data_IF_726415120745
#
_entry.id   IF_726415120745
#
_cell.length_a   1.000
_cell.length_b   1.000
_cell.length_c   1.000
_cell.angle_alpha   90.00
_cell.angle_beta   90.00
_cell.angle_gamma   90.00
#
_symmetry.space_group_name_H-M   'P 1'
#
loop_
_entity.id
_entity.type
_entity.pdbx_description
1 polymer ?
#
# COMPACT_ATOMS: atom_id res chain seq x y z
N UNK A 1 0.91 18.99 12.41
CA UNK A 1 -0.54 18.13 12.22
C UNK A 1 -1.05 17.71 13.38
N UNK A 2 -2.49 18.05 13.37
CA UNK A 2 -3.22 17.72 14.65
C UNK A 2 -3.82 16.21 14.02
N UNK A 3 -4.12 15.49 13.37
CA UNK A 3 -4.71 14.68 12.81
C UNK A 3 -4.61 14.35 11.38
N UNK A 4 -4.66 12.09 11.38
CA UNK A 4 -4.54 11.65 10.03
C UNK A 4 -6.00 11.17 9.88
N UNK A 5 -6.26 11.18 8.40
CA UNK A 5 -7.35 10.65 7.81
C UNK A 5 -6.93 9.64 7.09
N UNK A 6 -7.04 8.15 6.62
CA UNK A 6 -6.62 7.75 5.84
C UNK A 6 -7.61 6.21 5.27
N UNK A 7 -7.56 5.78 3.30
CA UNK A 7 -8.97 5.15 3.46
C UNK A 7 -8.27 3.59 3.97
N UNK A 8 -7.85 2.92 3.02
CA UNK A 8 -7.80 1.26 3.09
C UNK A 8 -5.93 0.93 4.09
N UNK A 9 -6.59 0.10 5.01
CA UNK A 9 -5.05 -0.40 5.75
C UNK A 9 -4.31 -1.12 4.85
N UNK A 10 -2.30 -0.98 5.37
CA UNK A 10 -1.83 -1.35 4.75
C UNK A 10 -1.54 -2.82 5.71
N UNK A 11 -2.01 -3.89 5.54
CA UNK A 11 -1.71 -5.03 6.60
C UNK A 11 -0.57 -5.27 6.95
N UNK A 12 0.06 -5.16 5.65
CA UNK A 12 1.79 -6.25 5.61
C UNK A 12 2.66 -5.49 6.04
N UNK A 13 2.49 -3.88 5.89
CA UNK A 13 3.39 -2.59 6.45
C UNK A 13 3.26 -1.77 7.48
N UNK A 14 2.12 -1.24 7.35
CA UNK A 14 1.31 0.09 7.95
C UNK A 14 1.90 0.22 9.51
N UNK A 15 2.03 1.56 9.55
CA UNK A 15 1.96 2.36 10.73
C UNK A 15 1.17 2.78 11.80
N UNK A 16 0.27 2.90 11.48
CA UNK A 16 -1.13 3.68 11.70
C UNK A 16 -2.27 2.78 12.71
N UNK A 17 -1.15 1.77 12.95
CA UNK A 17 -2.26 1.05 13.75
C UNK A 17 -2.57 -0.83 12.58
N UNK A 18 -1.54 -1.21 12.00
CA UNK A 18 -1.39 -2.14 11.72
C UNK A 18 -0.52 -3.04 11.54
N UNK A 19 0.71 -2.73 11.39
CA UNK A 19 2.36 -3.50 12.20
C UNK A 19 2.89 -3.02 13.18
N UNK A 20 2.42 -1.50 13.29
CA UNK A 20 3.02 -0.55 14.58
C UNK A 20 2.36 0.24 14.53
N UNK A 21 2.45 0.76 15.37
CA UNK A 21 1.18 2.46 15.63
C UNK A 21 2.25 3.60 16.01
N UNK A 22 2.93 3.75 15.07
CA UNK A 22 4.11 5.41 15.96
C UNK A 22 3.00 6.63 15.97
N UNK A 23 1.78 6.50 15.70
CA UNK A 23 1.06 7.67 15.65
C UNK A 23 0.50 8.05 16.97
N UNK A 24 0.76 6.83 17.93
CA UNK A 24 0.79 6.56 19.82
C UNK A 24 1.31 5.89 20.28
N UNK A 25 2.17 6.17 19.98
CA UNK A 25 3.53 5.52 20.41
C UNK A 25 4.32 6.27 21.63
N UNK A 26 3.76 5.89 22.79
CA UNK A 26 4.43 6.39 24.37
C UNK A 26 5.87 7.25 23.84
N UNK A 27 7.33 6.43 23.07
CA UNK A 27 8.60 6.91 23.56
C UNK A 27 8.86 8.32 22.16
N UNK A 28 7.83 8.81 21.56
CA UNK A 28 7.53 9.92 20.66
C UNK A 28 6.83 10.74 21.35
N UNK A 29 7.41 11.99 21.21
CA UNK A 29 6.60 13.26 21.80
C UNK A 29 5.75 14.14 20.99
N UNK A 30 5.04 13.51 19.74
CA UNK A 30 4.29 13.07 18.54
C UNK A 30 3.52 12.78 19.05
N UNK A 31 1.82 12.76 19.73
CA UNK A 31 1.33 11.68 19.60
C UNK A 31 0.04 12.86 18.38
N UNK A 32 -1.09 11.98 17.74
CA UNK A 32 -1.56 12.00 16.45
C UNK A 32 -2.85 11.30 16.54
N UNK A 33 -4.36 12.30 16.82
CA UNK A 33 -4.91 11.43 16.40
C UNK A 33 -5.26 10.63 15.13
N UNK A 34 -6.30 9.66 14.84
CA UNK A 34 -5.93 8.69 13.11
C UNK A 34 -7.45 8.05 13.34
N UNK A 35 -7.86 8.72 12.00
CA UNK A 35 -9.15 7.80 11.52
C UNK A 35 -8.52 6.53 10.26
N UNK A 36 -9.62 5.72 10.48
CA UNK A 36 -9.00 4.69 9.06
C UNK A 36 -10.57 5.03 8.21
N UNK A 37 -10.72 4.21 6.87
CA UNK A 37 -11.60 3.43 6.14
C UNK A 37 -12.34 4.60 5.20
N UNK A 38 -12.01 5.78 5.40
CA UNK A 38 -12.20 7.14 4.91
C UNK A 38 -12.01 6.21 3.43
N UNK A 39 -13.30 5.96 2.26
CA UNK A 39 -13.54 5.44 0.83
C UNK A 39 -12.08 4.24 0.63
N UNK A 40 -12.41 3.78 1.91
CA UNK A 40 -11.41 2.14 1.83
C UNK A 40 -11.70 1.40 1.24
N UNK A 41 -12.82 0.59 0.14
CA UNK A 41 -13.29 0.24 -1.16
C UNK A 41 -12.33 0.68 -2.38
N UNK A 42 -12.87 1.95 -2.29
CA UNK A 42 -12.46 2.66 -3.51
C UNK A 42 -10.73 2.72 -3.78
N UNK A 43 -9.79 3.10 -2.06
CA UNK A 43 -8.58 3.08 -2.48
C UNK A 43 -7.94 1.86 -2.20
N UNK A 44 -8.53 0.68 -1.89
CA UNK A 44 -8.10 -0.61 -1.97
C UNK A 44 -8.68 -1.06 -3.69
N UNK A 45 -9.68 -0.39 -4.26
CA UNK A 45 -9.39 -1.04 -5.96
C UNK A 45 -8.50 -0.25 -6.66
N UNK A 46 -8.41 1.03 -6.06
CA UNK A 46 -6.91 1.12 -7.13
C UNK A 46 -5.72 0.57 -6.44
N UNK A 47 -5.44 0.16 -5.18
CA UNK A 47 -4.05 -0.41 -5.33
C UNK A 47 -4.13 -1.67 -5.80
N UNK A 48 -5.08 -2.58 -5.60
CA UNK A 48 -5.07 -3.73 -6.35
C UNK A 48 -5.15 -3.58 -8.06
N UNK A 49 -5.98 -2.39 -8.44
CA UNK A 49 -6.13 -2.17 -10.28
C UNK A 49 -4.29 -1.99 -10.76
N UNK A 50 -3.58 -1.04 -9.68
CA UNK A 50 -2.29 -0.83 -10.06
C UNK A 50 -1.46 -2.13 -9.98
N UNK A 51 -1.58 -3.09 -9.53
CA UNK A 51 -0.40 -4.24 -8.84
C UNK A 51 -0.86 -5.09 -10.21
N UNK A 52 -2.41 -5.39 -10.26
CA UNK A 52 -2.71 -6.50 -11.15
C UNK A 52 -2.37 -5.70 -12.78
N UNK A 53 -2.19 -4.48 -13.08
CA UNK A 53 -1.38 -4.40 -14.54
C UNK A 53 -0.02 -4.52 -14.14
N UNK A 54 0.76 -3.61 -13.27
CA UNK A 54 2.07 -4.29 -13.18
C UNK A 54 2.72 -5.46 -13.43
N UNK A 55 2.05 -6.44 -12.68
CA UNK A 55 2.06 -7.89 -12.75
C UNK A 55 1.95 -8.37 -14.23
N UNK A 56 1.20 -8.00 -14.98
CA UNK A 56 0.82 -8.40 -15.95
C UNK A 56 2.14 -7.97 -17.34
N UNK A 57 2.00 -6.60 -16.84
CA UNK A 57 3.21 -5.80 -17.70
C UNK A 57 4.90 -6.55 -17.52
N UNK A 58 4.78 -7.24 -15.95
CA UNK A 58 6.30 -7.98 -16.34
C UNK A 58 6.23 -9.06 -16.59
N UNK A 59 5.14 -9.86 -16.59
CA UNK A 59 5.06 -11.25 -17.29
C UNK A 59 5.30 -10.76 -18.70
N UNK A 60 4.85 -10.30 -19.33
CA UNK A 60 4.82 -9.70 -20.91
C UNK A 60 6.18 -9.48 -21.16
N UNK A 61 7.17 -8.53 -20.67
CA UNK A 61 8.58 -8.08 -20.32
C UNK A 61 9.29 -9.76 -20.50
N UNK A 62 9.20 -10.54 -19.86
CA UNK A 62 9.62 -11.66 -19.08
C UNK A 62 9.41 -12.54 -20.42
N UNK A 63 8.39 -12.80 -20.96
CA UNK A 63 8.05 -13.76 -22.02
C UNK A 63 8.62 -12.79 -23.32
N UNK A 64 8.84 -11.90 -23.60
CA UNK A 64 9.76 -11.56 -24.88
C UNK A 64 10.82 -11.34 -24.65
N UNK A 65 11.78 -11.55 -23.14
CA UNK A 65 12.63 -12.00 -23.13
C UNK A 65 13.20 -13.07 -23.59
N UNK A 66 12.92 -13.97 -23.08
CA UNK A 66 12.71 -15.08 -23.25
C UNK A 66 12.53 -15.79 -24.78
N UNK A 67 11.41 -15.43 -25.90
CA UNK A 67 11.13 -15.10 -27.19
C UNK A 67 12.83 -14.72 -28.13
N UNK A 68 13.17 -13.79 -27.62
CA UNK A 68 14.55 -13.18 -27.97
C UNK A 68 15.96 -14.28 -27.86
N UNK A 69 15.61 -14.91 -26.81
CA UNK A 69 17.30 -15.98 -26.11
C UNK A 69 16.81 -17.06 -26.96
N UNK A 70 15.56 -17.46 -27.51
CA UNK A 70 15.59 -18.28 -28.38
C UNK A 70 15.33 -18.58 -29.86
N UNK A 71 16.00 -17.81 -30.52
CA UNK A 71 16.23 -16.87 -32.07
C UNK A 71 17.07 -16.78 -31.87
#
# INVERSE_FOLDING_TARGET
MGKVVYGAPDLKTGAAGSTMNLLSYAGVNHHVQFDAGLLEDECRAQLQAFFKRRRAEKKALKQAEKEKQQR
#
